data_IF_711266114990
#
_entry.id   IF_711266114990
#
_cell.length_a   1.000
_cell.length_b   1.000
_cell.length_c   1.000
_cell.angle_alpha   90.00
_cell.angle_beta   90.00
_cell.angle_gamma   90.00
#
_symmetry.space_group_name_H-M   'P 1'
#
loop_
_entity.id
_entity.type
_entity.pdbx_description
1 polymer ?
#
# COMPACT_ATOMS: atom_id res chain seq x y z
N UNK A 1 -4.65 -7.79 -20.67
CA UNK A 1 -3.38 -7.89 -20.08
C UNK A 1 -2.52 -8.68 -20.95
N UNK A 2 -1.60 -8.34 -20.58
CA UNK A 2 -0.19 -9.33 -21.39
C UNK A 2 0.07 -10.22 -20.73
N UNK A 3 -0.26 -11.59 -21.91
CA UNK A 3 0.28 -13.42 -21.49
C UNK A 3 1.32 -13.24 -20.09
N UNK A 4 2.46 -12.03 -20.74
CA UNK A 4 3.88 -12.22 -19.57
C UNK A 4 2.95 -11.83 -18.31
N UNK A 5 2.79 -10.53 -18.20
CA UNK A 5 2.06 -9.82 -17.02
C UNK A 5 1.36 -10.99 -16.28
N UNK A 6 0.44 -11.69 -16.90
CA UNK A 6 -0.71 -12.92 -16.74
C UNK A 6 0.36 -14.14 -15.73
N UNK A 7 1.30 -14.24 -16.09
CA UNK A 7 2.39 -15.81 -16.05
C UNK A 7 3.17 -14.95 -14.80
N UNK A 8 3.78 -14.10 -14.85
CA UNK A 8 4.22 -13.42 -13.85
C UNK A 8 3.68 -13.61 -11.82
N UNK A 9 2.17 -12.88 -12.23
CA UNK A 9 1.78 -12.01 -11.56
C UNK A 9 0.74 -13.97 -11.16
N UNK A 10 0.55 -14.91 -11.95
CA UNK A 10 0.13 -16.05 -11.25
C UNK A 10 1.37 -16.67 -10.14
N UNK A 11 2.78 -16.87 -10.91
CA UNK A 11 3.99 -16.95 -10.25
C UNK A 11 4.09 -16.50 -8.49
N UNK A 12 4.00 -15.02 -8.95
CA UNK A 12 3.98 -14.33 -7.44
C UNK A 12 2.53 -14.94 -6.49
N UNK A 13 1.34 -15.09 -7.28
CA UNK A 13 0.43 -15.75 -6.15
C UNK A 13 0.99 -17.18 -5.68
N UNK A 14 1.25 -17.56 -6.30
CA UNK A 14 1.73 -19.04 -5.89
C UNK A 14 2.93 -18.90 -5.19
N UNK A 15 3.77 -18.33 -5.14
CA UNK A 15 5.13 -17.59 -4.21
C UNK A 15 3.98 -16.68 -3.37
N UNK A 16 3.83 -16.96 -2.33
CA UNK A 16 2.84 -17.09 -1.20
C UNK A 16 3.75 -15.71 -0.29
N UNK A 17 4.20 -14.83 -0.84
CA UNK A 17 5.64 -13.83 -0.06
C UNK A 17 4.53 -12.17 -0.32
N UNK A 18 5.10 -11.69 1.07
CA UNK A 18 5.16 -10.30 1.74
C UNK A 18 3.88 -9.84 2.37
N UNK A 19 4.10 -8.80 3.59
CA UNK A 19 3.14 -9.67 4.78
C UNK A 19 1.72 -8.80 4.38
N UNK A 20 0.97 -9.41 5.48
CA UNK A 20 -0.01 -8.46 6.17
C UNK A 20 0.30 -7.28 6.50
N UNK A 21 0.54 -6.44 5.31
CA UNK A 21 0.24 -4.80 5.46
C UNK A 21 -1.07 -4.20 5.07
N UNK A 22 -1.68 -4.74 4.41
CA UNK A 22 -3.18 -4.38 4.30
C UNK A 22 -4.07 -5.82 4.55
N UNK A 23 -4.60 -5.97 5.47
CA UNK A 23 -5.54 -6.85 5.93
C UNK A 23 -6.95 -6.10 6.74
N UNK A 24 -8.07 -6.54 5.96
CA UNK A 24 -9.68 -6.30 6.29
C UNK A 24 -10.21 -7.34 7.31
N UNK A 25 -10.47 -7.12 8.68
CA UNK A 25 -11.15 -7.71 9.79
C UNK A 25 -12.53 -6.89 9.34
N UNK A 26 -13.92 -8.05 9.04
CA UNK A 26 -15.06 -7.33 9.69
C UNK A 26 -15.62 -7.39 10.37
N UNK A 27 -16.48 -6.36 10.97
CA UNK A 27 -17.24 -6.29 11.66
C UNK A 27 -18.40 -5.82 11.54
N UNK A 28 -19.74 -6.45 11.93
CA UNK A 28 -20.96 -6.71 11.61
C UNK A 28 -21.63 -6.03 13.10
N UNK A 29 -22.37 -3.97 12.94
CA UNK A 29 -22.86 -4.10 13.75
C UNK A 29 -24.13 -4.64 14.04
N UNK A 30 -24.98 -4.79 15.03
CA UNK A 30 -26.53 -5.28 15.72
C UNK A 30 -27.36 -4.14 15.69
N UNK A 31 -28.69 -4.66 15.48
CA UNK A 31 -29.55 -3.27 15.82
C UNK A 31 -29.96 -3.51 17.34
N UNK A 32 -29.83 -3.88 17.98
CA UNK A 32 -29.82 -3.36 19.62
C UNK A 32 -29.04 -2.48 20.54
N UNK A 33 -27.79 -1.90 19.67
CA UNK A 33 -26.83 -1.54 19.89
C UNK A 33 -25.81 -2.53 20.83
N UNK A 34 -25.84 -3.88 20.68
CA UNK A 34 -24.92 -4.21 21.39
C UNK A 34 -24.41 -5.10 20.08
N UNK A 35 -22.59 -5.12 20.18
CA UNK A 35 -21.97 -5.59 19.35
C UNK A 35 -22.05 -7.15 19.40
N UNK A 36 -22.76 -7.54 19.01
CA UNK A 36 -22.45 -9.49 18.63
C UNK A 36 -21.26 -9.21 18.40
N UNK A 37 -19.88 -9.34 18.98
CA UNK A 37 -18.89 -10.25 18.48
C UNK A 37 -19.10 -11.56 18.39
N UNK A 38 -19.53 -11.95 17.44
CA UNK A 38 -19.89 -12.79 16.53
C UNK A 38 -18.33 -13.48 15.88
N UNK A 39 -17.62 -14.14 17.12
CA UNK A 39 -16.45 -14.68 16.75
C UNK A 39 -15.77 -14.81 15.74
N UNK A 40 -15.32 -13.53 15.33
CA UNK A 40 -14.65 -12.86 14.07
C UNK A 40 -13.11 -13.75 13.96
N UNK A 41 -13.10 -15.02 13.42
CA UNK A 41 -11.78 -15.26 12.82
C UNK A 41 -11.35 -14.17 11.59
N UNK A 42 -10.25 -13.54 12.45
CA UNK A 42 -9.21 -12.73 11.37
C UNK A 42 -9.57 -13.59 10.13
N UNK A 43 -10.41 -12.55 8.90
CA UNK A 43 -10.10 -12.64 7.72
C UNK A 43 -8.78 -12.14 7.39
N UNK A 44 -7.52 -13.12 7.79
CA UNK A 44 -6.20 -13.07 7.32
C UNK A 44 -6.38 -13.02 5.99
N UNK A 45 -6.37 -12.11 5.11
CA UNK A 45 -5.68 -12.31 3.54
C UNK A 45 -3.86 -12.26 3.76
N UNK A 46 -3.73 -12.83 4.94
CA UNK A 46 -2.53 -13.48 4.76
C UNK A 46 -2.61 -14.79 4.19
N UNK A 47 -2.09 -14.52 3.16
CA UNK A 47 -0.87 -15.94 2.30
C UNK A 47 -0.25 -15.85 2.97
N UNK A 48 -0.08 -16.11 4.59
CA UNK A 48 0.74 -16.82 5.17
C UNK A 48 1.81 -17.76 4.87
N UNK A 49 2.73 -17.63 5.64
CA UNK A 49 4.02 -18.49 5.08
C UNK A 49 4.17 -19.94 4.69
N UNK A 50 4.47 -20.41 3.37
CA UNK A 50 4.95 -21.55 2.98
C UNK A 50 6.62 -21.12 2.67
N UNK A 51 7.63 -21.87 3.42
CA UNK A 51 8.84 -21.19 3.86
C UNK A 51 9.91 -21.28 2.79
N UNK A 52 10.19 -21.25 1.56
CA UNK A 52 10.81 -21.78 0.37
C UNK A 52 11.52 -20.99 0.03
N UNK A 53 10.43 -20.03 -0.21
CA UNK A 53 11.15 -18.74 -1.28
C UNK A 53 10.96 -17.69 -0.49
N UNK A 54 10.17 -17.17 0.15
CA UNK A 54 10.19 -15.84 1.26
C UNK A 54 11.76 -15.59 2.04
N UNK A 55 11.97 -17.11 2.10
CA UNK A 55 13.49 -17.35 2.26
C UNK A 55 14.95 -16.21 1.72
N UNK A 56 14.64 -17.00 0.43
CA UNK A 56 15.32 -15.99 -0.87
C UNK A 56 15.00 -14.70 -1.42
N UNK A 57 15.21 -13.39 -0.32
CA UNK A 57 14.51 -12.29 -0.40
C UNK A 57 15.33 -11.68 -2.01
N UNK A 58 16.71 -11.86 -2.41
CA UNK A 58 17.42 -11.88 -3.58
C UNK A 58 16.20 -11.80 -5.25
N UNK A 59 15.98 -13.18 -4.84
CA UNK A 59 14.98 -13.79 -5.82
C UNK A 59 13.58 -12.85 -6.50
N UNK A 60 12.73 -12.37 -4.81
CA UNK A 60 12.31 -11.33 -4.74
C UNK A 60 12.49 -10.33 -5.31
N UNK A 61 13.23 -9.64 -4.89
CA UNK A 61 13.70 -8.45 -5.53
C UNK A 61 13.82 -7.93 -6.99
N UNK A 62 14.51 -9.70 -7.77
CA UNK A 62 14.44 -9.68 -8.61
C UNK A 62 13.05 -9.69 -9.47
N UNK A 63 12.07 -10.34 -8.69
CA UNK A 63 10.93 -10.41 -9.40
C UNK A 63 10.14 -9.53 -9.19
N UNK A 64 10.08 -8.40 -8.33
CA UNK A 64 9.59 -7.34 -8.23
C UNK A 64 10.02 -6.03 -9.02
N UNK A 65 11.50 -6.36 -9.71
CA UNK A 65 11.83 -5.39 -10.65
C UNK A 65 11.11 -5.71 -11.95
N UNK A 66 10.86 -7.17 -12.34
CA UNK A 66 10.98 -7.61 -13.25
C UNK A 66 9.41 -6.84 -13.33
N UNK A 67 8.43 -7.52 -12.44
CA UNK A 67 7.04 -7.36 -12.54
C UNK A 67 7.13 -5.57 -12.38
N UNK A 68 7.13 -4.60 -12.27
CA UNK A 68 7.44 -2.84 -12.56
C UNK A 68 7.77 -2.46 -13.65
N UNK A 69 9.00 -3.35 -14.24
CA UNK A 69 9.47 -3.35 -15.21
C UNK A 69 8.51 -3.01 -17.23
N UNK A 70 7.97 -4.74 -16.30
CA UNK A 70 6.95 -5.07 -17.36
C UNK A 70 5.71 -4.28 -17.08
N UNK A 71 5.06 -3.54 -16.01
CA UNK A 71 4.09 -2.60 -15.81
C UNK A 71 4.39 -1.44 -16.75
N UNK A 72 5.91 -1.15 -17.06
CA UNK A 72 5.81 0.40 -17.51
C UNK A 72 6.51 -0.28 -18.57
N UNK A 73 6.72 -0.40 -19.47
CA UNK A 73 6.38 -1.37 -20.58
C UNK A 73 5.30 -1.72 -21.14
N UNK A 74 4.24 -1.96 -20.64
CA UNK A 74 2.80 -2.27 -21.00
C UNK A 74 2.26 -0.69 -20.93
N UNK A 75 2.58 0.10 -19.95
CA UNK A 75 1.93 1.80 -20.09
C UNK A 75 2.14 2.60 -20.49
N UNK A 76 3.29 1.98 -21.24
CA UNK A 76 4.79 3.51 -22.30
C UNK A 76 5.84 2.21 -23.37
N UNK A 77 4.59 1.72 -24.59
CA UNK A 77 5.32 0.86 -25.12
C UNK A 77 6.07 1.52 -26.22
N UNK A 78 6.16 2.92 -26.40
CA UNK A 78 7.39 3.77 -27.09
C UNK A 78 8.39 3.56 -25.82
N UNK A 79 8.80 3.50 -25.12
CA UNK A 79 9.66 2.82 -24.32
C UNK A 79 10.55 1.46 -24.22
N UNK A 80 9.72 0.63 -24.89
CA UNK A 80 10.46 -0.48 -24.78
C UNK A 80 11.65 -1.07 -25.28
N UNK A 81 12.60 -2.18 -24.48
CA UNK A 81 13.95 -1.67 -24.81
C UNK A 81 14.77 -0.25 -24.83
N UNK A 82 14.15 0.78 -24.44
CA UNK A 82 15.24 1.55 -23.55
C UNK A 82 16.12 1.44 -22.66
N UNK A 83 17.18 1.87 -22.40
CA UNK A 83 17.64 1.94 -21.29
C UNK A 83 17.00 2.27 -20.13
N UNK A 84 17.39 2.53 -19.08
CA UNK A 84 16.78 2.60 -17.03
C UNK A 84 16.90 3.93 -17.26
N UNK A 85 17.93 4.53 -17.82
CA UNK A 85 17.91 6.12 -17.61
C UNK A 85 16.88 7.03 -18.36
N UNK A 86 17.10 6.53 -19.75
CA UNK A 86 16.12 6.95 -20.65
C UNK A 86 14.33 6.95 -20.54
N UNK A 87 14.40 5.52 -19.82
CA UNK A 87 12.62 5.26 -19.19
C UNK A 87 12.80 6.16 -18.33
N UNK A 88 12.90 6.35 -17.07
CA UNK A 88 13.00 6.83 -15.90
C UNK A 88 12.61 8.60 -16.73
N UNK A 89 13.11 8.99 -17.04
CA UNK A 89 13.45 10.41 -18.05
C UNK A 89 12.18 10.85 -18.54
N UNK A 90 11.56 10.12 -19.59
CA UNK A 90 10.81 9.85 -20.22
C UNK A 90 9.44 9.63 -19.25
N UNK A 91 9.20 8.84 -18.40
CA UNK A 91 8.37 8.54 -17.79
C UNK A 91 7.33 9.79 -17.14
N UNK A 92 6.11 9.25 -17.05
CA UNK A 92 5.12 10.80 -16.63
C UNK A 92 5.56 10.78 -15.23
N UNK A 93 5.02 12.04 -14.26
CA UNK A 93 4.73 11.96 -13.07
C UNK A 93 3.53 12.96 -12.51
N UNK A 94 3.28 13.03 -13.71
CA UNK A 94 1.54 14.35 -12.90
C UNK A 94 0.70 13.93 -12.27
N UNK A 95 0.20 12.55 -12.41
CA UNK A 95 -0.60 12.05 -11.11
C UNK A 95 0.52 11.13 -10.41
N UNK A 96 -0.84 11.13 -9.16
CA UNK A 96 0.09 10.38 -7.83
C UNK A 96 0.20 9.03 -8.49
N UNK A 97 -0.66 8.39 -9.44
CA UNK A 97 -0.68 6.97 -9.60
C UNK A 97 0.98 7.03 -10.78
N UNK A 98 0.83 7.66 -11.76
CA UNK A 98 2.37 7.73 -12.28
C UNK A 98 3.82 7.69 -11.40
N UNK A 99 3.72 9.09 -11.11
CA UNK A 99 4.67 9.58 -10.03
C UNK A 99 4.96 8.42 -8.69
N UNK A 100 4.27 7.45 -8.49
CA UNK A 100 4.50 6.07 -7.80
C UNK A 100 5.02 5.19 -8.12
N UNK A 101 4.37 4.52 -9.13
CA UNK A 101 5.04 3.83 -10.46
C UNK A 101 6.38 4.60 -10.63
N UNK A 102 6.83 5.70 -11.07
CA UNK A 102 8.09 6.13 -11.22
C UNK A 102 9.31 6.12 -10.29
N UNK A 103 8.63 6.48 -9.09
CA UNK A 103 9.79 6.45 -7.80
C UNK A 103 9.97 4.77 -7.67
N UNK A 104 8.87 4.30 -7.87
CA UNK A 104 9.10 2.63 -7.53
C UNK A 104 10.46 1.99 -8.42
N UNK A 105 9.98 2.04 -9.76
CA UNK A 105 11.07 1.55 -10.44
C UNK A 105 11.92 2.19 -10.16
N UNK A 106 12.73 3.72 -9.88
CA UNK A 106 14.04 4.03 -9.54
C UNK A 106 14.61 3.18 -8.55
N UNK A 107 13.36 3.18 -6.80
CA UNK A 107 14.01 2.33 -6.31
C UNK A 107 14.39 0.92 -6.02
N UNK A 108 13.31 0.24 -7.09
CA UNK A 108 13.67 -1.11 -7.19
C UNK A 108 15.25 -1.72 -8.21
N UNK A 109 15.01 -0.36 -8.99
CA UNK A 109 16.73 -0.75 -9.72
C UNK A 109 18.10 -0.80 -8.84
N UNK A 110 17.98 0.20 -7.84
CA UNK A 110 19.10 0.43 -7.07
C UNK A 110 19.14 -0.70 -5.91
N UNK A 111 18.43 -1.26 -5.82
CA UNK A 111 18.28 -2.66 -4.67
C UNK A 111 18.76 -3.76 -5.97
N UNK A 112 18.23 -4.12 -7.17
CA UNK A 112 18.86 -5.23 -8.07
C UNK A 112 19.40 -5.08 -8.62
N UNK A 113 20.25 -3.80 -8.83
CA UNK A 113 21.80 -3.22 -9.29
C UNK A 113 22.94 -3.90 -8.49
N UNK A 114 22.32 -3.83 -7.02
CA UNK A 114 23.59 -4.17 -6.21
C UNK A 114 23.38 -5.55 -5.79
N UNK A 115 22.07 -6.76 -5.96
CA UNK A 115 22.28 -8.05 -5.89
C UNK A 115 23.02 -8.15 -7.10
N UNK A 116 22.79 -7.92 -8.37
CA UNK A 116 23.14 -8.39 -9.18
C UNK A 116 24.76 -8.18 -9.69
N UNK A 117 25.23 -6.94 -9.34
CA UNK A 117 26.45 -6.87 -9.32
C UNK A 117 27.32 -7.16 -8.33
N UNK A 118 27.13 -7.33 -6.97
CA UNK A 118 27.88 -7.47 -5.63
C UNK A 118 26.96 -8.25 -4.36
N UNK A 119 27.10 -9.05 -4.30
CA UNK A 119 25.78 -9.29 -2.98
C UNK A 119 26.30 -9.00 -1.77
N UNK A 120 27.61 -8.46 -1.76
CA UNK A 120 28.64 -7.39 -0.43
C UNK A 120 27.97 -5.91 -0.55
N UNK A 121 27.38 -5.77 -1.70
CA UNK A 121 26.60 -3.97 -2.17
C UNK A 121 25.50 -3.90 -0.86
N UNK A 122 25.07 -4.91 -0.73
CA UNK A 122 23.54 -5.15 0.21
C UNK A 122 23.96 -5.60 1.66
N UNK A 123 24.08 -4.52 2.66
CA UNK A 123 24.71 -4.76 3.84
C UNK A 123 23.01 -5.12 4.89
N UNK A 124 22.76 -5.16 5.95
CA UNK A 124 22.03 -5.18 6.72
C UNK A 124 22.60 -4.88 8.32
N UNK A 125 22.01 -3.45 8.56
CA UNK A 125 22.42 -2.70 10.14
C UNK A 125 21.47 -2.91 11.08
N UNK A 126 21.84 -2.87 12.54
CA UNK A 126 20.77 -2.70 13.25
C UNK A 126 20.50 -3.55 14.04
N UNK A 127 19.80 -3.57 15.61
CA UNK A 127 18.96 -4.64 15.96
C UNK A 127 17.41 -4.63 15.53
N UNK A 128 16.72 -5.85 15.80
CA UNK A 128 15.32 -5.94 15.94
C UNK A 128 15.18 -5.48 17.10
N UNK A 129 13.99 -4.49 17.11
CA UNK A 129 13.27 -4.09 18.58
C UNK A 129 12.52 -4.49 18.65
N UNK A 130 11.68 -5.16 20.03
CA UNK A 130 10.66 -5.87 19.74
C UNK A 130 9.38 -4.74 19.28
N UNK A 131 8.61 -5.36 19.01
CA UNK A 131 7.01 -5.41 18.86
C UNK A 131 6.57 -4.35 20.23
N UNK A 132 6.42 -3.59 19.47
CA UNK A 132 5.26 -2.73 20.25
C UNK A 132 3.83 -2.40 20.03
N UNK A 133 3.21 -2.74 21.20
CA UNK A 133 1.43 -2.96 21.24
C UNK A 133 1.84 -1.12 20.39
N UNK A 134 0.52 -1.09 19.67
CA UNK A 134 0.83 0.56 19.66
C UNK A 134 -0.91 1.12 21.02
N UNK A 135 -1.06 2.25 21.26
CA UNK A 135 -2.35 2.38 22.15
C UNK A 135 -3.11 1.37 22.01
N UNK A 136 -3.64 1.16 21.12
CA UNK A 136 -4.70 -0.18 20.43
C UNK A 136 -4.06 -1.11 19.92
N UNK A 137 -3.67 -1.57 20.83
CA UNK A 137 -3.11 -3.55 21.41
C UNK A 137 -2.89 -3.80 19.56
N UNK A 138 -2.38 -3.57 18.53
CA UNK A 138 -2.36 -3.58 17.14
C UNK A 138 -0.49 -4.10 17.28
N UNK A 139 0.15 -5.06 17.49
CA UNK A 139 1.10 -5.50 17.21
C UNK A 139 2.27 -4.45 16.07
N UNK A 140 2.51 -3.27 15.99
CA UNK A 140 3.66 -2.58 15.21
C UNK A 140 4.98 -2.87 15.51
N UNK A 141 5.15 -4.05 14.18
CA UNK A 141 6.65 -4.29 13.59
C UNK A 141 7.53 -3.03 13.39
N UNK A 142 8.31 -2.52 14.23
CA UNK A 142 9.08 -1.43 14.39
C UNK A 142 10.52 -2.77 13.86
N UNK A 143 10.52 -2.71 13.06
CA UNK A 143 12.03 -3.25 12.63
C UNK A 143 12.67 -1.96 11.99
N UNK A 144 13.75 -2.06 13.34
CA UNK A 144 14.77 -0.94 13.46
C UNK A 144 15.96 -1.23 12.42
N UNK A 145 16.22 -2.60 12.01
CA UNK A 145 17.04 -2.64 11.08
C UNK A 145 16.87 -2.15 9.39
N UNK A 146 18.18 -1.23 9.20
CA UNK A 146 18.82 -0.92 8.49
C UNK A 146 19.05 -1.52 6.74
N UNK A 147 18.74 -1.63 5.96
CA UNK A 147 19.46 -2.28 4.47
C UNK A 147 20.14 -0.76 3.90
N UNK A 148 20.91 -1.37 3.46
CA UNK A 148 21.87 -0.21 2.92
C UNK A 148 22.41 -0.94 1.53
N UNK A 149 22.21 -0.18 1.01
CA UNK A 149 22.41 -0.34 -0.41
C UNK A 149 23.43 0.78 -1.38
N UNK A 150 24.87 -0.35 -1.77
CA UNK A 150 25.91 0.61 -2.19
C UNK A 150 26.83 -0.14 -3.38
N UNK A 151 26.39 0.37 -4.26
CA UNK A 151 26.85 0.43 -6.01
C UNK A 151 28.27 0.47 -6.03
N UNK A 152 29.41 0.26 -6.10
CA UNK A 152 30.60 0.12 -6.14
C UNK A 152 30.71 0.36 -8.16
N UNK A 153 31.27 1.48 -8.37
CA UNK A 153 30.97 1.86 -10.05
C UNK A 153 32.11 3.38 -9.44
N UNK A 154 32.80 3.27 -11.09
CA UNK A 154 33.72 4.49 -11.70
C UNK A 154 33.23 5.96 -11.52
N UNK A 155 32.07 6.05 -11.09
CA UNK A 155 31.49 7.77 -11.33
C UNK A 155 30.27 7.69 -10.27
N UNK A 156 30.03 8.43 -8.92
CA UNK A 156 29.42 8.54 -7.99
C UNK A 156 28.95 7.09 -7.22
N UNK A 157 29.43 6.75 -6.34
CA UNK A 157 28.85 5.43 -5.62
C UNK A 157 26.84 5.81 -5.46
N UNK A 158 26.15 5.02 -6.10
CA UNK A 158 24.96 5.15 -5.93
C UNK A 158 24.69 4.10 -4.61
N UNK A 159 24.14 5.41 -3.67
CA UNK A 159 22.93 4.87 -2.15
C UNK A 159 21.83 4.45 -2.30
N UNK A 160 21.22 3.39 -1.37
CA UNK A 160 19.86 3.44 -1.36
C UNK A 160 20.41 3.01 0.90
N UNK A 161 19.92 3.95 1.21
CA UNK A 161 20.06 3.65 3.29
C UNK A 161 18.71 4.21 3.44
N UNK A 162 17.78 2.73 3.87
CA UNK A 162 16.29 2.47 4.21
C UNK A 162 16.11 1.67 5.44
N UNK A 163 14.96 1.86 6.27
CA UNK A 163 14.88 0.67 7.16
C UNK A 163 14.16 -0.94 6.29
N UNK A 164 14.00 -1.74 6.83
CA UNK A 164 13.50 -3.05 6.10
C UNK A 164 11.52 -3.04 6.30
N UNK A 165 11.18 -2.33 6.81
CA UNK A 165 9.85 -1.82 6.99
C UNK A 165 9.78 -0.98 5.54
N UNK A 166 10.41 -0.09 5.35
CA UNK A 166 10.36 0.77 3.95
C UNK A 166 10.80 -0.27 3.06
N UNK A 167 11.10 -0.65 2.91
CA UNK A 167 11.64 -2.14 2.01
C UNK A 167 10.08 -2.94 1.90
N UNK A 168 9.89 -3.54 2.97
CA UNK A 168 8.61 -4.11 2.70
C UNK A 168 6.88 -3.01 2.02
N UNK A 169 7.21 -2.15 2.49
CA UNK A 169 6.78 -1.26 1.71
C UNK A 169 6.64 -0.93 0.16
N UNK A 170 7.82 -0.90 0.05
CA UNK A 170 8.01 -1.33 -1.53
C UNK A 170 7.65 -2.03 -2.22
N UNK A 171 7.84 -3.51 -1.53
CA UNK A 171 7.40 -4.52 -2.17
C UNK A 171 5.91 -4.55 -1.94
N UNK A 172 4.79 -3.68 -1.37
CA UNK A 172 3.72 -3.72 -1.30
C UNK A 172 3.15 -2.85 -2.41
N UNK A 173 3.53 -2.00 -2.53
CA UNK A 173 3.31 -0.67 -3.24
C UNK A 173 3.65 -0.96 -4.57
N UNK A 174 4.29 -1.80 -4.80
CA UNK A 174 4.78 -2.52 -6.47
C UNK A 174 4.36 -3.27 -6.46
N UNK A 175 2.96 -4.43 -5.82
CA UNK A 175 2.78 -5.48 -6.15
C UNK A 175 1.25 -4.59 -5.94
N UNK A 176 0.68 -3.79 -5.11
CA UNK A 176 -0.52 -3.14 -5.48
C UNK A 176 -0.52 -2.33 -6.68
N UNK A 177 0.28 -1.84 -7.21
CA UNK A 177 0.21 -0.93 -8.49
C UNK A 177 0.04 -2.09 -9.79
N UNK A 178 0.47 -3.38 -9.63
CA UNK A 178 0.28 -4.34 -10.66
C UNK A 178 -1.41 -4.59 -10.37
N UNK A 179 -1.39 -4.89 -9.60
CA UNK A 179 -2.74 -5.54 -9.16
C UNK A 179 -4.02 -4.58 -9.71
N UNK A 180 -3.93 -3.21 -9.28
CA UNK A 180 -4.93 -2.15 -8.80
C UNK A 180 -3.95 -1.01 -9.92
N UNK A 181 -3.89 -1.74 -11.36
CA UNK A 181 -3.72 -1.15 -12.59
C UNK A 181 -3.88 0.30 -12.69
N UNK A 182 -5.41 0.56 -11.94
CA UNK A 182 -5.88 1.93 -12.28
C UNK A 182 -6.59 2.49 -11.06
N UNK A 183 -5.07 2.76 -10.18
CA UNK A 183 -5.93 3.07 -8.74
C UNK A 183 -6.85 3.91 -8.79
N UNK A 184 -8.18 4.63 -8.14
CA UNK A 184 -9.17 5.37 -8.28
C UNK A 184 -9.50 5.50 -6.75
N UNK A 185 -10.27 6.21 -6.28
CA UNK A 185 -11.17 6.89 -4.67
C UNK A 185 -9.94 6.01 -3.54
N UNK A 186 -10.36 5.10 -3.25
CA UNK A 186 -9.99 4.37 -1.62
C UNK A 186 -8.70 3.60 -2.18
N UNK A 187 -8.62 3.05 -3.16
CA UNK A 187 -7.28 2.15 -3.70
C UNK A 187 -6.28 2.95 -4.30
N UNK A 188 -6.48 4.71 -4.56
CA UNK A 188 -5.34 5.35 -5.07
C UNK A 188 -4.83 5.86 -3.33
N UNK A 189 -6.35 5.99 -2.29
CA UNK A 189 -5.77 6.81 -0.85
C UNK A 189 -4.48 5.44 -0.14
N UNK A 190 -5.12 4.33 -0.25
CA UNK A 190 -3.91 3.12 -0.24
C UNK A 190 -2.90 3.63 -0.32
N UNK A 191 -2.52 3.85 -1.77
CA UNK A 191 -1.54 3.62 -2.28
C UNK A 191 -0.51 4.47 -2.32
N UNK A 192 -1.06 5.95 -2.26
CA UNK A 192 -0.58 7.47 -1.59
C UNK A 192 0.25 7.12 -0.10
N UNK A 193 -0.82 6.70 0.52
CA UNK A 193 -0.57 6.12 2.38
C UNK A 193 0.45 5.64 2.67
N UNK A 194 0.68 4.57 1.68
CA UNK A 194 1.67 3.27 1.69
C UNK A 194 2.93 4.16 1.01
N UNK A 195 2.86 4.56 0.25
CA UNK A 195 3.57 5.12 -0.06
C UNK A 195 4.74 6.15 0.44
N UNK A 196 3.87 7.14 1.12
CA UNK A 196 3.72 8.06 2.38
C UNK A 196 4.98 7.50 3.47
N UNK A 197 4.64 5.90 3.75
CA UNK A 197 5.18 5.52 4.70
C UNK A 197 6.29 4.92 4.32
N UNK A 198 7.19 4.83 2.67
CA UNK A 198 7.85 4.02 2.29
C UNK A 198 8.93 5.21 2.62
N UNK A 199 8.60 6.30 2.11
CA UNK A 199 9.19 7.90 1.99
C UNK A 199 9.70 7.92 3.62
N UNK A 200 8.41 7.88 4.47
CA UNK A 200 9.23 8.15 5.97
C UNK A 200 10.56 6.93 6.45
N UNK A 201 10.56 5.68 5.66
CA UNK A 201 11.28 5.13 6.03
C UNK A 201 12.63 5.08 5.44
N UNK A 202 13.30 5.61 4.33
CA UNK A 202 14.13 6.28 3.69
C UNK A 202 15.09 7.33 3.55
N UNK A 203 16.16 7.04 4.46
CA UNK A 203 16.95 7.81 5.08
C UNK A 203 17.71 8.98 4.17
N UNK A 204 18.02 8.49 3.05
CA UNK A 204 19.31 8.89 1.83
C UNK A 204 18.99 7.76 0.91
N UNK A 205 18.99 8.58 -0.44
CA UNK A 205 19.31 8.26 -1.57
C UNK A 205 20.16 9.14 -2.15
N UNK A 206 20.96 8.08 -3.29
CA UNK A 206 21.78 9.10 -3.90
C UNK A 206 22.20 7.99 -5.16
N UNK A 207 21.67 9.06 -6.43
CA UNK A 207 22.05 8.07 -7.62
C UNK A 207 22.55 8.99 -9.03
N UNK A 208 22.03 8.16 -9.97
CA UNK A 208 22.41 9.22 -11.18
C UNK A 208 20.46 10.46 -11.37
N UNK A 209 19.67 10.11 -10.55
CA UNK A 209 18.42 10.75 -10.61
C UNK A 209 18.81 11.85 -9.59
N UNK A 210 19.57 11.65 -9.14
CA UNK A 210 19.53 12.94 -8.04
C UNK A 210 19.48 12.46 -6.46
N UNK A 211 19.20 13.16 -5.07
CA UNK A 211 19.81 12.83 -3.97
C UNK A 211 18.85 13.13 -3.42
N UNK A 212 17.39 12.90 -3.66
CA UNK A 212 16.26 13.09 -3.06
C UNK A 212 15.18 12.41 -3.95
N UNK A 213 13.86 12.35 -3.01
CA UNK A 213 12.87 11.36 -3.77
C UNK A 213 11.91 12.51 -3.90
N UNK A 214 11.14 13.49 -4.93
CA UNK A 214 10.58 14.69 -4.99
C UNK A 214 9.53 14.38 -4.11
N UNK A 215 8.92 15.45 -3.91
CA UNK A 215 7.27 15.44 -3.41
C UNK A 215 6.13 14.88 -4.20
N UNK A 216 5.05 13.59 -3.77
CA UNK A 216 4.65 13.16 -4.81
C UNK A 216 3.49 13.72 -4.28
N UNK A 217 2.80 14.36 -5.99
CA UNK A 217 1.48 14.99 -6.18
C UNK A 217 0.67 14.56 -5.05
N UNK A 218 -0.33 16.11 -4.23
CA UNK A 218 -1.18 16.05 -3.76
C UNK A 218 -2.51 15.35 -3.96
N UNK A 219 -3.49 14.29 -3.61
CA UNK A 219 -4.59 14.02 -3.76
C UNK A 219 -5.76 15.03 -3.44
N UNK A 220 -6.63 15.02 -4.31
CA UNK A 220 -8.10 15.59 -3.83
C UNK A 220 -8.20 16.16 -2.59
N UNK A 221 -8.09 14.40 -1.59
CA UNK A 221 -7.90 13.76 -0.74
C UNK A 221 -6.69 14.48 0.39
N UNK A 222 -6.94 15.02 1.76
CA UNK A 222 -5.71 15.61 2.38
C UNK A 222 -5.51 14.23 3.58
N UNK A 223 -6.80 13.07 3.20
CA UNK A 223 -6.51 11.80 4.14
C UNK A 223 -5.87 10.84 3.67
N UNK A 224 -4.74 10.80 4.95
CA UNK A 224 -3.91 9.56 5.32
C UNK A 224 -3.90 8.45 5.88
N UNK A 225 -4.51 7.42 5.38
CA UNK A 225 -4.40 6.01 6.20
C UNK A 225 -3.25 5.84 7.40
N UNK A 226 -3.76 6.05 8.79
CA UNK A 226 -2.92 5.75 9.93
C UNK A 226 -2.27 4.05 9.86
N UNK A 227 -3.16 3.48 8.97
CA UNK A 227 -2.82 1.67 9.43
C UNK A 227 -3.76 1.10 8.17
N UNK A 228 -2.83 0.04 7.78
CA UNK A 228 -3.37 -0.91 6.75
C UNK A 228 -3.76 -2.62 7.41
N UNK A 229 -3.72 -2.39 8.42
CA UNK A 229 -4.61 -3.22 9.08
C UNK A 229 -6.22 -2.98 9.68
N UNK A 230 -7.26 -2.94 9.02
CA UNK A 230 -8.24 -2.13 9.28
C UNK A 230 -9.39 -2.82 9.89
N UNK A 231 -10.30 -2.70 10.65
CA UNK A 231 -11.49 -2.95 10.28
C UNK A 231 -12.47 -2.25 9.99
N UNK A 232 -13.33 -3.18 9.01
CA UNK A 232 -14.22 -2.52 8.39
C UNK A 232 -15.70 -3.28 9.20
N UNK A 233 -16.62 -2.24 9.42
CA UNK A 233 -17.81 -1.65 10.16
C UNK A 233 -18.91 -2.12 9.11
N UNK A 234 -19.56 -3.07 9.36
CA UNK A 234 -20.87 -3.34 8.40
C UNK A 234 -22.10 -2.90 9.25
N UNK A 235 -23.34 -2.46 8.58
CA UNK A 235 -24.61 -2.07 9.38
C UNK A 235 -24.50 -0.49 10.27
N UNK A 236 -23.14 0.41 9.96
CA UNK A 236 -23.32 1.71 10.89
C UNK A 236 -24.62 2.27 10.63
N UNK A 237 -24.83 2.92 11.73
CA UNK A 237 -26.01 4.00 11.53
C UNK A 237 -25.25 5.45 11.08
N UNK A 238 -25.61 5.13 9.55
CA UNK A 238 -25.27 6.46 8.46
C UNK A 238 -26.76 7.30 8.28
N UNK A 239 -26.68 8.80 8.60
CA UNK A 239 -27.85 9.36 7.96
C UNK A 239 -27.05 10.76 7.39
N UNK A 240 -27.93 10.85 6.48
CA UNK A 240 -27.38 11.91 5.86
C UNK A 240 -28.27 13.54 5.16
N UNK A 241 -27.28 14.74 5.19
CA UNK A 241 -28.74 15.75 4.78
C UNK A 241 -27.84 16.20 3.67
N UNK A 242 -28.03 17.64 3.59
CA UNK A 242 -27.93 17.38 1.09
C UNK A 242 -26.25 17.79 1.05
N UNK A 243 -25.42 18.30 2.09
CA UNK A 243 -23.78 18.44 2.07
C UNK A 243 -23.11 17.24 2.85
N UNK A 244 -23.76 16.74 3.53
CA UNK A 244 -22.64 15.71 4.72
C UNK A 244 -23.25 14.12 5.04
N UNK A 245 -22.58 13.08 5.38
CA UNK A 245 -22.88 11.90 5.74
C UNK A 245 -22.02 12.28 7.33
N UNK A 246 -23.30 11.65 8.00
CA UNK A 246 -23.15 11.37 9.62
C UNK A 246 -22.77 9.92 10.07
N UNK A 247 -22.21 9.21 10.48
CA UNK A 247 -21.96 8.40 10.75
C UNK A 247 -21.64 7.89 12.78
N UNK A 248 -22.41 7.07 13.50
CA UNK A 248 -22.51 7.32 14.77
C UNK A 248 -21.27 5.92 15.39
N UNK A 249 -20.35 6.47 16.01
CA UNK A 249 -19.17 5.96 16.31
C UNK A 249 -18.93 5.46 18.04
N UNK A 250 -19.61 5.67 19.02
CA UNK A 250 -20.04 5.61 19.96
C UNK A 250 -19.50 4.06 20.56
N UNK A 251 -20.01 3.61 20.03
CA UNK A 251 -20.16 1.97 20.93
C UNK A 251 -18.67 1.01 20.59
N UNK A 252 -17.68 0.94 19.72
CA UNK A 252 -16.30 0.48 19.25
C UNK A 252 -16.02 1.45 18.50
N UNK A 253 -14.55 1.60 18.86
CA UNK A 253 -13.45 1.98 18.77
C UNK A 253 -12.39 1.42 18.31
N UNK A 254 -11.49 1.26 17.01
CA UNK A 254 -10.80 0.40 16.23
C UNK A 254 -10.29 2.26 15.95
N UNK A 255 -8.78 2.07 15.83
CA UNK A 255 -8.13 3.57 15.38
C UNK A 255 -8.18 3.49 13.92
N UNK A 256 -7.45 2.72 13.15
CA UNK A 256 -7.39 1.87 11.85
C UNK A 256 -8.85 0.94 11.33
N UNK A 257 -9.95 2.21 11.11
CA UNK A 257 -11.10 1.02 10.68
C UNK A 257 -11.70 2.38 9.80
N UNK A 258 -12.93 1.81 8.87
CA UNK A 258 -13.13 1.98 7.60
C UNK A 258 -14.96 1.83 7.79
N UNK A 259 -15.73 2.61 8.09
CA UNK A 259 -17.22 2.28 7.98
C UNK A 259 -17.75 1.89 6.06
N UNK A 260 -18.37 0.95 6.24
CA UNK A 260 -18.80 0.44 4.80
C UNK A 260 -20.00 1.34 4.69
N UNK A 261 -20.58 1.59 3.18
CA UNK A 261 -21.52 2.38 2.87
C UNK A 261 -21.92 2.21 1.86
N UNK A 262 -23.45 1.58 1.57
CA UNK A 262 -24.18 1.58 -0.13
C UNK A 262 -25.48 3.03 0.14
N UNK A 263 -24.48 3.53 -1.69
CA UNK A 263 -25.70 4.23 -1.73
C UNK A 263 -26.13 3.79 -3.31
N UNK A 264 -27.19 3.80 -3.35
CA UNK A 264 -27.91 3.22 -4.53
C UNK A 264 -26.75 1.86 -5.66
N UNK A 265 -26.15 2.60 -6.47
CA UNK A 265 -24.71 1.40 -7.16
C UNK A 265 -23.67 1.49 -6.65
N UNK A 266 -23.52 2.83 -5.54
CA UNK A 266 -22.17 2.80 -5.17
C UNK A 266 -21.91 2.64 -3.61
N UNK A 267 -20.55 2.33 -3.48
CA UNK A 267 -20.18 1.54 -2.26
C UNK A 267 -18.80 2.43 -2.11
N UNK A 268 -18.59 2.75 -0.92
CA UNK A 268 -18.13 4.03 -0.65
C UNK A 268 -16.96 2.59 1.15
N UNK A 269 -15.87 3.01 1.75
CA UNK A 269 -15.58 3.06 2.84
C UNK A 269 -14.67 3.93 2.97
N UNK A 270 -15.64 4.51 4.20
CA UNK A 270 -15.18 6.00 4.66
C UNK A 270 -14.23 5.90 6.20
N UNK A 271 -13.06 6.57 5.74
CA UNK A 271 -11.89 5.55 6.75
C UNK A 271 -12.03 6.33 7.51
N UNK A 272 -12.14 6.08 8.92
CA UNK A 272 -12.45 6.84 10.35
C UNK A 272 -11.39 8.43 9.92
N UNK A 273 -10.42 8.12 9.66
CA UNK A 273 -9.61 9.79 9.48
C UNK A 273 -9.82 10.50 8.09
N UNK A 274 -10.88 10.13 7.90
CA UNK A 274 -11.64 11.41 7.13
C UNK A 274 -12.69 11.86 8.06
N UNK A 275 -13.50 11.74 9.26
CA UNK A 275 -14.31 11.92 9.48
C UNK A 275 -13.97 13.08 10.77
N UNK A 276 -14.58 14.42 10.57
CA UNK A 276 -14.55 15.26 11.70
C UNK A 276 -15.90 15.02 12.69
N UNK A 277 -15.03 14.37 13.87
CA UNK A 277 -15.65 13.69 15.03
C UNK A 277 -15.68 14.74 16.17
N UNK A 278 -17.21 14.89 16.30
CA UNK A 278 -17.55 15.61 17.19
C UNK A 278 -17.86 15.02 19.10
N UNK A 279 -17.79 15.74 20.13
CA UNK A 279 -17.86 15.18 21.73
C UNK A 279 -18.79 14.40 21.80
N UNK A 280 -19.73 14.23 20.95
CA UNK A 280 -21.02 13.27 21.39
C UNK A 280 -20.49 11.63 20.23
N UNK A 281 -19.60 11.58 19.40
CA UNK A 281 -19.41 10.79 18.93
C UNK A 281 -19.38 10.28 17.67
N UNK A 282 -20.41 11.54 16.67
CA UNK A 282 -20.84 11.74 15.58
C UNK A 282 -19.92 11.99 14.95
N UNK A 283 -19.49 10.91 14.08
CA UNK A 283 -18.10 11.35 12.41
C UNK A 283 -19.13 12.17 11.67
N UNK A 284 -18.39 12.89 11.35
CA UNK A 284 -18.86 13.54 9.88
C UNK A 284 -17.85 13.94 8.45
N UNK A 285 -18.44 13.85 7.22
CA UNK A 285 -17.56 13.90 6.07
C UNK A 285 -18.30 14.87 5.28
N UNK A 286 -17.89 15.59 4.57
CA UNK A 286 -18.84 16.15 3.48
C UNK A 286 -18.97 15.16 2.09
N UNK A 287 -19.59 15.54 1.59
CA UNK A 287 -20.24 14.75 0.28
C UNK A 287 -19.69 15.08 -0.67
N UNK A 288 -18.84 16.42 -0.95
CA UNK A 288 -18.01 16.06 -2.28
C UNK A 288 -16.67 15.85 -2.12
N UNK A 289 -16.49 14.82 -0.99
CA UNK A 289 -14.83 14.01 -1.14
C UNK A 289 -15.51 12.83 -1.18
N UNK A 290 -16.74 12.29 -1.64
CA UNK A 290 -16.83 10.94 -1.55
C UNK A 290 -16.61 10.08 -2.90
N UNK A 291 -16.08 10.83 -3.51
CA UNK A 291 -15.83 10.22 -4.80
C UNK A 291 -14.19 9.55 -4.17
N UNK A 292 -13.74 9.98 -3.45
CA UNK A 292 -12.01 9.85 -2.87
C UNK A 292 -12.28 7.95 -1.70
N UNK A 293 -13.68 8.25 -1.34
CA UNK A 293 -13.52 7.32 -0.60
C UNK A 293 -14.58 6.43 -1.21
N UNK A 294 -14.92 6.16 -2.86
CA UNK A 294 -15.52 5.40 -3.87
C UNK A 294 -14.58 3.96 -3.65
N UNK A 295 -15.62 2.41 -3.78
CA UNK A 295 -14.80 1.29 -3.57
C UNK A 295 -15.14 0.60 -5.21
N UNK A 296 -14.35 0.17 -6.38
CA UNK A 296 -14.66 -0.96 -6.93
C UNK A 296 -15.19 -2.33 -6.85
N UNK A 297 -15.77 -2.23 -7.91
CA UNK A 297 -16.60 -3.84 -7.47
C UNK A 297 -15.38 -4.74 -7.10
N UNK A 298 -14.22 -4.63 -7.98
CA UNK A 298 -13.10 -5.57 -8.00
C UNK A 298 -12.13 -5.70 -6.78
N UNK A 299 -12.21 -4.31 -6.13
CA UNK A 299 -11.84 -4.58 -4.67
C UNK A 299 -12.43 -4.93 -3.97
N UNK A 300 -13.98 -4.84 -3.83
CA UNK A 300 -14.55 -5.50 -2.86
C UNK A 300 -14.95 -6.94 -2.88
N UNK A 301 -14.55 -7.63 -4.20
CA UNK A 301 -14.59 -8.87 -4.32
C UNK A 301 -13.47 -9.48 -3.80
N UNK A 302 -12.01 -8.94 -4.12
CA UNK A 302 -10.88 -9.33 -4.01
C UNK A 302 -10.37 -8.73 -2.44
N UNK A 303 -11.00 -7.83 -2.11
CA UNK A 303 -10.49 -7.76 -0.68
C UNK A 303 -11.59 -8.23 0.63
N UNK A 304 -12.74 -7.87 0.59
CA UNK A 304 -13.65 -7.78 1.37
C UNK A 304 -14.10 -8.82 1.16
N UNK A 305 -13.81 -10.20 0.41
CA UNK A 305 -14.69 -11.45 -0.26
C UNK A 305 -16.00 -11.25 0.37
N UNK A 306 -16.79 -10.08 -0.19
CA UNK A 306 -18.04 -9.29 -0.49
C UNK A 306 -18.41 -10.16 -2.14
N UNK A 307 -19.85 -11.37 -1.85
CA UNK A 307 -20.03 -11.82 -2.94
C UNK A 307 -20.98 -10.23 -3.66
N UNK A 308 -20.59 -10.24 -5.12
CA UNK A 308 -21.67 -9.45 -5.99
C UNK A 308 -23.00 -10.27 -6.17
N UNK A 309 -24.04 -9.74 -5.11
CA UNK A 309 -25.28 -10.38 -5.56
C UNK A 309 -25.58 -9.24 -6.78
#
# INVERSE_FOLDING_TARGET
MSKNLSYMLNFLYQIKNHPDILSYRKVVLSDDYGASLGDFRPIHLGIGPDNRMSANRVVMDLCLFMLIDALIDRDNPDLVGEDFITKYKKLDAETTHSFIQKECFRLIRLIRNAIVHDNEAVTFEGECKKIKEDEVGIATYQDTRKMLVNLKGKKKDEKLDMYLLGKEYLNFVIWFLVFEQNPQGYSLLILKSAFNKLISNINSISDRMGDSIKECPSLSSSVLLKGFNRHVFFNAIITEDNENIFIKIKDYYSPCCDYYWESGSDVYLLPLESLAIDKEGLGKVNKNKLSEFKVSKIFLSKYLNKSIT
#
